data_IF_662546200358
#
_entry.id   IF_662546200358
#
_cell.length_a   1.000
_cell.length_b   1.000
_cell.length_c   1.000
_cell.angle_alpha   90.00
_cell.angle_beta   90.00
_cell.angle_gamma   90.00
#
_symmetry.space_group_name_H-M   'P 1'
#
loop_
_entity.id
_entity.type
_entity.pdbx_description
1 polymer ?
#
# COMPACT_ATOMS: atom_id res chain seq x y z
N UNK A 1 -7.49 -1.10 5.27
CA UNK A 1 -7.81 -1.91 6.77
C UNK A 1 -6.43 -1.71 6.97
N UNK A 2 -5.67 -0.78 7.37
CA UNK A 2 -4.34 -0.31 7.89
C UNK A 2 -3.64 -0.84 9.02
N UNK A 3 -4.70 -2.23 9.65
CA UNK A 3 -4.30 -2.20 11.45
C UNK A 3 -3.51 -4.21 11.39
N UNK A 4 -4.03 -4.68 10.14
CA UNK A 4 -3.74 -6.57 10.13
C UNK A 4 -3.12 -6.37 8.27
N UNK A 5 -1.38 -5.99 8.52
CA UNK A 5 -0.45 -6.43 7.46
C UNK A 5 0.13 -7.32 7.23
N UNK A 6 -0.61 -8.81 7.73
CA UNK A 6 -0.45 -10.03 7.53
C UNK A 6 -0.18 -10.44 5.97
N UNK A 7 0.62 -11.43 5.31
CA UNK A 7 0.44 -11.32 3.72
C UNK A 7 -0.31 -12.27 3.43
N UNK A 8 -1.41 -12.69 4.22
CA UNK A 8 -2.93 -13.05 3.20
C UNK A 8 -4.05 -11.83 3.42
N UNK A 9 -4.09 -10.96 4.28
CA UNK A 9 -4.60 -9.94 4.63
C UNK A 9 -3.95 -8.99 3.46
N UNK A 10 -3.19 -8.72 3.18
CA UNK A 10 -2.49 -8.13 2.29
C UNK A 10 -3.03 -8.84 0.66
N UNK A 11 -2.65 -9.62 0.39
CA UNK A 11 -3.51 -10.49 -0.73
C UNK A 11 -4.99 -10.39 -0.98
N UNK A 12 -5.37 -10.51 -0.33
CA UNK A 12 -6.69 -10.29 -0.16
C UNK A 12 -7.57 -8.79 -0.28
N UNK A 13 -6.34 -7.66 0.02
CA UNK A 13 -6.59 -6.34 -0.28
C UNK A 13 -6.67 -5.93 -1.58
N UNK A 14 -5.64 -6.72 -2.06
CA UNK A 14 -4.97 -6.06 -3.15
C UNK A 14 -5.73 -7.03 -4.59
N UNK A 15 -6.45 -7.82 -4.39
CA UNK A 15 -7.44 -8.80 -4.87
C UNK A 15 -8.93 -7.77 -5.15
N UNK A 16 -9.00 -7.69 -3.79
CA UNK A 16 -10.59 -6.81 -3.70
C UNK A 16 -10.11 -5.24 -4.16
N UNK A 17 -9.49 -4.67 -4.32
CA UNK A 17 -8.48 -3.49 -5.46
C UNK A 17 -8.89 -3.89 -6.96
N UNK A 18 -8.26 -5.07 -7.36
CA UNK A 18 -8.40 -4.98 -8.33
C UNK A 18 -9.87 -5.35 -9.09
N UNK A 19 -11.09 -5.42 -7.97
CA UNK A 19 -12.16 -6.21 -8.24
C UNK A 19 -12.79 -4.74 -9.05
N UNK A 20 -12.10 -3.43 -8.41
CA UNK A 20 -12.88 -1.91 -8.53
C UNK A 20 -13.56 -1.58 -9.67
N UNK A 21 -14.13 -1.17 -10.07
CA UNK A 21 -14.44 -0.22 -10.84
C UNK A 21 -13.91 0.86 -11.30
N UNK A 22 -12.67 1.21 -11.53
CA UNK A 22 -11.51 2.28 -11.60
C UNK A 22 -10.48 2.55 -12.63
N UNK A 23 -10.67 3.65 -12.93
CA UNK A 23 -9.71 4.13 -13.62
C UNK A 23 -7.84 4.26 -13.85
N UNK A 24 -7.48 4.29 -12.66
CA UNK A 24 -5.77 4.24 -11.59
C UNK A 24 -6.53 2.97 -9.98
N UNK A 25 -5.53 2.46 -9.94
CA UNK A 25 -5.32 1.55 -8.92
C UNK A 25 -3.92 2.14 -7.87
N UNK A 26 -3.97 2.44 -6.66
CA UNK A 26 -2.53 2.38 -5.75
C UNK A 26 -3.19 2.06 -4.69
N UNK A 27 -1.69 0.84 -4.18
CA UNK A 27 -1.92 0.31 -2.71
C UNK A 27 -0.55 0.84 -2.37
N UNK A 28 -0.91 2.20 -1.43
CA UNK A 28 -0.02 2.29 -0.32
C UNK A 28 0.29 1.74 0.69
N UNK A 29 1.91 1.01 0.92
CA UNK A 29 1.98 -0.06 1.70
C UNK A 29 2.66 0.03 2.43
N UNK A 30 2.54 -0.05 3.59
CA UNK A 30 3.78 -0.02 5.10
C UNK A 30 4.24 -1.36 5.07
N UNK A 31 5.09 -1.63 5.91
CA UNK A 31 5.46 -2.67 6.56
C UNK A 31 4.70 -3.96 7.15
N UNK A 32 4.90 -5.47 6.51
CA UNK A 32 4.28 -6.27 7.16
C UNK A 32 5.56 -6.90 8.55
N UNK A 33 4.23 -6.64 10.14
CA UNK A 33 5.81 -6.62 11.09
C UNK A 33 5.19 -8.22 11.18
N UNK A 34 6.40 -8.51 12.24
CA UNK A 34 6.72 -9.97 12.37
C UNK A 34 6.88 -11.47 11.94
N UNK A 35 7.07 -11.11 10.80
CA UNK A 35 7.71 -11.87 9.34
C UNK A 35 8.92 -12.76 9.72
N UNK A 36 10.23 -11.89 10.59
CA UNK A 36 11.00 -12.81 10.96
C UNK A 36 11.79 -12.97 9.32
N UNK A 37 12.17 -14.39 8.87
CA UNK A 37 13.11 -14.69 7.86
C UNK A 37 12.23 -14.56 6.67
N UNK A 38 10.67 -14.46 6.54
CA UNK A 38 10.27 -14.98 5.06
C UNK A 38 9.97 -13.54 4.85
N UNK A 39 10.62 -12.27 5.72
CA UNK A 39 9.98 -10.73 5.72
C UNK A 39 9.94 -10.00 3.86
N UNK A 40 11.28 -10.69 3.38
CA UNK A 40 11.98 -10.13 2.23
C UNK A 40 11.30 -11.04 1.25
N UNK A 41 10.70 -12.03 1.50
CA UNK A 41 10.40 -13.22 -0.11
C UNK A 41 8.49 -12.58 0.50
N UNK A 42 7.86 -12.18 0.99
CA UNK A 42 6.61 -11.85 1.37
C UNK A 42 6.31 -10.52 1.29
N UNK A 43 7.22 -9.39 1.16
CA UNK A 43 7.00 -8.49 0.73
C UNK A 43 7.43 -8.25 -0.75
N UNK A 44 8.29 -8.96 -1.08
CA UNK A 44 8.58 -9.36 -3.14
C UNK A 44 7.43 -9.53 -3.25
N UNK A 45 6.91 -10.89 -2.72
CA UNK A 45 5.57 -11.69 -3.37
C UNK A 45 4.13 -10.63 -3.63
N UNK A 46 4.01 -9.95 -2.63
CA UNK A 46 2.76 -8.84 -2.13
C UNK A 46 3.32 -7.69 -4.23
N UNK A 47 4.47 -7.00 -3.67
CA UNK A 47 4.49 -6.30 -4.89
C UNK A 47 4.21 -7.27 -6.32
N UNK A 48 4.78 -8.56 -6.56
CA UNK A 48 4.78 -9.05 -7.95
C UNK A 48 3.08 -9.23 -7.86
N UNK A 49 2.36 -10.07 -7.11
CA UNK A 49 0.84 -9.89 -7.07
C UNK A 49 -0.08 -8.66 -7.52
N UNK A 50 0.69 -7.06 -6.90
CA UNK A 50 0.07 -6.00 -7.41
C UNK A 50 0.61 -5.89 -8.72
N UNK A 51 1.72 -5.99 -9.29
CA UNK A 51 1.72 -5.55 -10.45
C UNK A 51 1.38 -6.45 -11.47
N UNK A 52 0.62 -7.75 -11.54
CA UNK A 52 -0.07 -8.49 -12.01
C UNK A 52 -1.64 -8.58 -11.90
N UNK A 53 -2.12 -7.11 -11.17
CA UNK A 53 -3.11 -6.78 -10.73
C UNK A 53 -3.66 -6.03 -11.29
N UNK A 54 -2.43 -4.91 -12.12
CA UNK A 54 -2.14 -4.19 -12.89
C UNK A 54 -2.49 -2.84 -11.66
N UNK A 55 -2.18 -2.90 -10.17
CA UNK A 55 -1.64 -1.95 -8.75
C UNK A 55 -0.43 -0.97 -9.42
N UNK A 56 -0.81 0.07 -8.84
CA UNK A 56 0.51 0.82 -8.83
C UNK A 56 0.70 0.49 -7.49
N UNK A 57 2.31 -0.10 -6.44
CA UNK A 57 2.75 0.12 -5.37
C UNK A 57 3.36 1.68 -4.80
N UNK A 58 3.44 2.29 -3.87
CA UNK A 58 4.01 3.03 -3.44
C UNK A 58 4.27 2.54 -1.92
N UNK A 59 5.35 2.33 -1.94
CA UNK A 59 5.92 1.62 -0.38
C UNK A 59 5.84 2.97 0.27
N UNK A 60 5.85 3.07 2.27
CA UNK A 60 6.23 4.09 2.81
C UNK A 60 7.06 3.28 4.07
N UNK A 61 8.33 3.63 4.39
CA UNK A 61 9.69 2.95 5.22
C UNK A 61 9.21 1.72 4.78
N UNK A 62 9.50 1.09 3.65
CA UNK A 62 9.50 -0.33 3.74
C UNK A 62 9.97 -0.58 2.23
N UNK A 63 11.36 -0.89 2.58
CA UNK A 63 12.61 -1.27 1.38
C UNK A 63 12.31 -2.53 0.76
N UNK A 64 11.46 -3.49 1.79
CA UNK A 64 11.53 -5.07 1.56
C UNK A 64 10.65 -4.69 0.11
N UNK A 65 9.98 -4.52 0.07
CA UNK A 65 8.80 -4.12 -1.34
C UNK A 65 9.70 -4.46 -3.03
N UNK A 66 10.76 -4.01 -2.61
CA UNK A 66 11.73 -4.29 -3.71
C UNK A 66 11.44 -3.23 -4.62
N UNK A 67 10.50 -1.96 -4.44
CA UNK A 67 10.35 -1.27 -5.38
C UNK A 67 11.09 0.65 -4.40
N UNK A 68 10.71 1.50 -5.09
CA UNK A 68 10.87 3.24 -4.63
C UNK A 68 9.86 3.32 -3.58
N UNK A 69 10.54 3.37 -2.61
CA UNK A 69 10.06 4.10 -0.97
C UNK A 69 10.10 5.00 -0.81
N UNK A 70 8.88 5.94 -0.16
CA UNK A 70 9.17 7.10 0.00
C UNK A 70 9.16 6.94 1.92
N UNK A 71 9.86 8.14 2.52
CA UNK A 71 10.05 7.96 3.78
C UNK A 71 9.12 8.18 4.70
N UNK A 72 7.43 9.19 4.53
CA UNK A 72 6.52 9.15 5.19
C UNK A 72 5.34 9.14 4.58
N UNK A 73 4.12 9.45 5.25
CA UNK A 73 2.68 9.52 4.91
C UNK A 73 2.83 11.20 4.40
N UNK A 74 3.74 12.12 4.59
CA UNK A 74 3.53 13.17 3.77
C UNK A 74 3.99 13.20 2.66
N UNK A 75 5.29 12.85 2.68
CA UNK A 75 6.28 12.15 1.41
C UNK A 75 5.34 11.19 0.69
N UNK A 76 4.21 10.59 0.94
CA UNK A 76 3.20 9.89 0.30
C UNK A 76 1.76 10.27 -0.44
N UNK A 77 1.65 10.93 0.40
CA UNK A 77 0.62 12.05 -0.05
C UNK A 77 0.82 13.18 -1.27
N UNK A 78 1.99 13.56 -1.03
CA UNK A 78 3.01 14.33 -2.25
C UNK A 78 3.27 13.85 -3.59
N UNK A 79 3.77 12.57 -3.45
CA UNK A 79 3.72 11.59 -4.45
C UNK A 79 2.20 11.07 -4.79
N UNK A 80 1.16 10.64 -4.58
CA UNK A 80 -0.25 10.65 -4.55
C UNK A 80 -0.64 11.61 -5.39
N UNK A 81 -0.64 12.42 -4.78
CA UNK A 81 -1.04 14.14 -5.14
C UNK A 81 -2.29 14.15 -5.28
N UNK A 82 -3.15 14.88 -6.45
CA UNK A 82 -4.78 15.20 -6.03
C UNK A 82 -5.22 13.81 -6.72
N UNK A 83 -6.48 13.30 -6.03
CA UNK A 83 -7.20 12.23 -6.21
C UNK A 83 -8.53 12.46 -7.18
N UNK A 84 -8.59 11.86 -8.00
CA UNK A 84 -9.85 11.82 -9.04
C UNK A 84 -10.80 10.80 -8.48
N UNK A 85 -11.85 11.08 -9.15
CA UNK A 85 -13.39 10.11 -9.08
C UNK A 85 -12.37 8.60 -9.64
N UNK A 86 -11.62 8.57 -10.27
CA UNK A 86 -11.12 7.46 -11.36
C UNK A 86 -10.22 6.68 -10.82
N UNK A 87 -9.63 7.34 -9.31
CA UNK A 87 -8.55 6.94 -8.46
C UNK A 87 -9.66 5.60 -7.47
N UNK A 88 -8.97 4.43 -7.37
CA UNK A 88 -8.78 3.83 -6.44
C UNK A 88 -7.67 3.10 -5.93
N UNK A 89 -7.47 3.71 -4.11
CA UNK A 89 -6.41 3.47 -3.32
C UNK A 89 -6.60 2.74 -2.08
N UNK A 90 -5.52 2.11 -2.18
CA UNK A 90 -5.79 0.65 -0.93
C UNK A 90 -4.34 1.30 0.15
N UNK A 91 -4.68 2.11 1.73
CA UNK A 91 -3.73 1.72 2.40
C UNK A 91 -3.81 1.05 3.42
N UNK A 92 -2.79 0.19 3.37
CA UNK A 92 -2.41 -1.39 4.18
C UNK A 92 -0.97 -1.25 4.96
N UNK A 93 -0.94 -1.70 6.22
CA UNK A 93 0.39 -1.92 6.63
C UNK A 93 0.47 -1.91 8.17
N UNK A 94 1.33 -2.20 8.83
CA UNK A 94 1.23 -2.24 9.97
C UNK A 94 1.04 -1.20 10.56
N UNK A 95 0.45 -0.87 12.25
CA UNK A 95 0.57 0.35 12.82
C UNK A 95 1.25 0.93 12.93
N UNK A 96 2.58 0.86 12.85
CA UNK A 96 4.20 1.42 13.33
C UNK A 96 4.13 1.93 11.97
N UNK A 97 3.59 1.82 10.29
CA UNK A 97 3.75 2.75 9.25
C UNK A 97 2.70 3.73 9.48
N UNK A 98 1.55 3.69 10.66
CA UNK A 98 0.96 5.44 10.53
C UNK A 98 -0.02 5.86 9.41
N UNK A 99 -0.07 4.68 8.40
CA UNK A 99 -1.15 5.29 7.44
C UNK A 99 -2.28 5.24 7.64
N UNK A 100 -3.05 5.90 8.44
CA UNK A 100 -4.04 6.30 9.12
C UNK A 100 -4.20 7.54 8.68
N UNK A 101 -3.07 8.38 9.58
CA UNK A 101 -2.62 9.84 9.54
C UNK A 101 -3.08 10.01 7.71
N UNK A 102 -1.98 9.41 6.53
CA UNK A 102 -2.58 9.70 5.27
C UNK A 102 -3.97 9.49 4.42
N UNK A 103 -4.69 8.45 5.18
CA UNK A 103 -6.20 8.49 4.86
C UNK A 103 -7.12 10.17 5.53
N UNK A 104 -6.73 10.44 6.59
CA UNK A 104 -7.11 11.27 7.31
C UNK A 104 -6.82 12.64 5.87
N UNK A 105 -5.95 12.97 5.86
CA UNK A 105 -4.22 14.08 5.02
C UNK A 105 -5.86 13.86 3.49
N UNK A 106 -6.07 12.40 3.30
CA UNK A 106 -6.87 12.61 1.65
C UNK A 106 -8.20 12.51 1.66
N UNK A 107 -8.51 12.72 2.95
CA UNK A 107 -9.98 13.22 3.05
C UNK A 107 -10.08 14.64 3.29
N UNK A 108 -9.50 15.25 3.82
CA UNK A 108 -9.57 16.50 4.11
C UNK A 108 -9.27 17.83 2.94
N UNK A 109 -9.03 16.95 1.96
CA UNK A 109 -8.79 17.84 0.41
C UNK A 109 -10.18 17.93 0.33
#
# INVERSE_FOLDING_TARGET
DAYNANPESMRAALRALADLECERRVAVLGVMAELGDIAEDEHLAITRLAHDLGIEVLAVDAPLYGVATVADVDAAAERLGELSRGDAVLLKGSRVAGLERLADLLLAG
#
